data_IF_897151977629
#
_entry.id   IF_897151977629
#
_cell.length_a   1.000
_cell.length_b   1.000
_cell.length_c   1.000
_cell.angle_alpha   90.00
_cell.angle_beta   90.00
_cell.angle_gamma   90.00
#
_symmetry.space_group_name_H-M   'P 1'
#
loop_
_entity.id
_entity.type
_entity.pdbx_description
1 polymer ?
#
# COMPACT_ATOMS: atom_id res chain seq x y z
N UNK A 1 12.05 -4.36 -17.59
CA UNK A 1 10.85 -4.74 -18.11
C UNK A 1 9.97 -4.78 -17.06
N UNK A 2 9.04 -3.83 -17.33
CA UNK A 2 7.79 -2.82 -16.51
C UNK A 2 6.73 -4.20 -16.44
N UNK A 3 6.68 -4.48 -14.76
CA UNK A 3 5.99 -5.50 -14.39
C UNK A 3 4.74 -5.12 -14.38
N UNK A 4 3.74 -5.89 -15.25
CA UNK A 4 1.98 -4.87 -15.58
C UNK A 4 0.94 -5.07 -14.12
N UNK A 5 0.39 -4.28 -13.98
CA UNK A 5 -0.42 -4.70 -12.91
C UNK A 5 -1.01 -5.74 -12.57
N UNK A 6 -1.29 -6.53 -13.46
CA UNK A 6 -1.96 -7.95 -12.97
C UNK A 6 -1.11 -8.79 -12.43
N UNK A 7 -0.13 -8.88 -12.61
CA UNK A 7 1.45 -9.36 -12.36
C UNK A 7 1.81 -8.77 -10.83
N UNK A 8 1.86 -7.38 -10.75
CA UNK A 8 2.11 -6.56 -9.52
C UNK A 8 1.08 -7.04 -8.12
N UNK A 9 -0.21 -7.46 -8.89
CA UNK A 9 -1.36 -7.64 -8.04
C UNK A 9 -1.46 -9.38 -7.73
N UNK A 10 -0.87 -10.12 -8.55
CA UNK A 10 -0.32 -11.27 -8.34
C UNK A 10 0.39 -11.62 -7.17
N UNK A 11 1.48 -10.60 -7.30
CA UNK A 11 2.56 -10.32 -6.78
C UNK A 11 2.44 -10.41 -5.07
N UNK A 12 1.47 -9.74 -4.86
CA UNK A 12 0.86 -8.68 -3.61
C UNK A 12 -0.11 -9.92 -3.15
N UNK A 13 -0.83 -10.82 -3.87
CA UNK A 13 -1.81 -11.43 -3.27
C UNK A 13 -1.40 -12.47 -1.94
N UNK A 14 -0.46 -12.97 -1.53
CA UNK A 14 -0.18 -14.23 -0.51
C UNK A 14 0.31 -13.12 0.83
N UNK A 15 0.64 -11.47 0.32
CA UNK A 15 0.68 -10.78 1.80
C UNK A 15 -0.46 -10.04 1.99
N UNK A 16 -1.23 -10.14 1.37
CA UNK A 16 -3.11 -9.41 1.17
C UNK A 16 -3.80 -10.64 1.99
N UNK A 17 -3.47 -11.79 1.87
CA UNK A 17 -3.90 -12.63 2.54
C UNK A 17 -3.79 -12.82 3.93
N UNK A 18 -1.94 -13.26 4.08
CA UNK A 18 -1.77 -12.89 5.14
C UNK A 18 -2.27 -12.06 6.29
N UNK A 19 -2.90 -10.69 5.62
CA UNK A 19 -2.57 -9.61 7.21
C UNK A 19 -4.44 -9.25 6.73
N UNK A 20 -5.34 -9.66 5.55
CA UNK A 20 -6.54 -9.20 6.06
C UNK A 20 -7.50 -10.90 6.24
N UNK A 21 -8.65 -10.60 6.53
CA UNK A 21 -9.64 -11.64 6.50
C UNK A 21 -9.72 -11.77 4.64
N UNK A 22 -10.10 -13.69 4.68
CA UNK A 22 -10.55 -13.39 3.66
C UNK A 22 -11.87 -12.75 2.58
N UNK A 23 -12.69 -12.22 3.67
CA UNK A 23 -13.85 -11.27 3.19
C UNK A 23 -13.58 -10.04 2.54
N UNK A 24 -12.36 -9.69 2.63
CA UNK A 24 -11.26 -7.98 2.46
C UNK A 24 -10.17 -8.18 1.40
N UNK A 25 -10.09 -9.26 1.22
CA UNK A 25 -8.34 -9.50 0.58
C UNK A 25 -8.63 -8.77 -1.08
N UNK A 26 -9.84 -8.97 -1.65
CA UNK A 26 -10.23 -7.99 -2.85
C UNK A 26 -10.57 -7.40 -2.98
N UNK A 27 -10.80 -6.71 -1.88
CA UNK A 27 -11.30 -5.10 -2.07
C UNK A 27 -9.79 -4.90 -1.73
N UNK A 28 -9.09 -5.04 -0.59
CA UNK A 28 -7.36 -4.33 -0.43
C UNK A 28 -6.52 -4.58 -1.72
N UNK A 29 -6.71 -5.85 -2.31
CA UNK A 29 -5.66 -5.32 -3.52
C UNK A 29 -6.61 -4.67 -5.00
N UNK A 30 -7.71 -4.86 -5.32
CA UNK A 30 -8.09 -3.11 -5.79
C UNK A 30 -8.11 -1.56 -5.77
N UNK A 31 -8.27 -1.83 -3.89
CA UNK A 31 -7.58 -0.40 -3.47
C UNK A 31 -6.19 -0.48 -3.51
N UNK A 32 -5.01 -0.96 -3.80
CA UNK A 32 -3.46 -1.11 -3.83
C UNK A 32 -3.67 -0.75 -5.22
N UNK A 33 -4.17 -1.51 -6.23
CA UNK A 33 -4.57 -1.12 -7.52
C UNK A 33 -4.69 0.18 -8.31
N UNK A 34 -5.97 0.45 -7.55
CA UNK A 34 -6.17 2.09 -7.34
C UNK A 34 -4.87 3.13 -7.21
N UNK A 35 -4.57 2.57 -5.97
CA UNK A 35 -3.49 3.62 -5.35
C UNK A 35 -2.08 3.34 -6.26
N UNK A 36 -1.61 2.54 -7.02
CA UNK A 36 -0.71 2.32 -7.75
C UNK A 36 -1.13 3.56 -9.42
N UNK A 37 -2.40 3.27 -10.00
CA UNK A 37 -2.91 4.30 -11.03
C UNK A 37 -2.58 5.92 -9.84
N UNK A 38 -3.31 6.01 -9.12
CA UNK A 38 -3.30 7.86 -8.66
C UNK A 38 -1.62 7.95 -8.17
N UNK A 39 -0.82 7.17 -7.98
CA UNK A 39 0.80 7.46 -7.64
C UNK A 39 1.56 7.77 -8.71
N UNK A 40 0.88 7.01 -9.80
CA UNK A 40 1.91 7.38 -10.90
C UNK A 40 1.69 8.65 -11.77
N UNK A 41 0.17 9.03 -11.37
CA UNK A 41 -0.33 10.26 -11.40
C UNK A 41 0.56 11.30 -10.89
N UNK A 42 0.43 10.97 -10.04
CA UNK A 42 1.07 12.34 -8.74
C UNK A 42 2.69 12.24 -8.81
N UNK A 43 3.46 11.01 -8.69
CA UNK A 43 4.75 10.87 -8.88
C UNK A 43 5.12 10.59 -10.20
N UNK A 44 4.53 9.96 -11.42
CA UNK A 44 5.09 9.91 -12.87
C UNK A 44 6.12 10.66 -13.37
N UNK A 45 6.76 10.04 -14.21
CA UNK A 45 7.06 9.49 -15.27
C UNK A 45 7.60 8.13 -14.73
N UNK A 46 8.82 7.76 -13.70
CA UNK A 46 9.82 6.91 -13.16
C UNK A 46 9.11 5.98 -12.32
N UNK A 47 8.01 6.41 -11.33
CA UNK A 47 7.14 5.66 -10.46
C UNK A 47 5.54 4.79 -11.14
N UNK A 48 5.76 3.86 -11.59
CA UNK A 48 4.59 2.89 -12.43
C UNK A 48 3.58 2.69 -10.91
N UNK A 49 4.00 2.32 -9.75
CA UNK A 49 3.76 1.51 -8.40
C UNK A 49 4.10 2.39 -7.45
N UNK A 50 3.16 2.28 -6.21
CA UNK A 50 4.03 2.89 -4.99
C UNK A 50 5.29 1.70 -5.00
N UNK A 51 6.48 2.52 -4.35
CA UNK A 51 7.41 1.95 -4.11
C UNK A 51 7.41 0.86 -3.12
N UNK A 52 7.93 -0.08 -3.11
CA UNK A 52 7.85 -1.38 -1.99
C UNK A 52 7.94 -0.97 -0.52
N UNK A 53 8.63 -0.33 -0.46
CA UNK A 53 8.89 0.90 1.27
C UNK A 53 7.69 1.44 1.46
N UNK A 54 7.06 2.29 0.64
CA UNK A 54 5.89 3.24 0.96
C UNK A 54 4.84 2.16 1.29
N UNK A 55 4.85 0.89 0.32
CA UNK A 55 3.35 0.01 0.26
C UNK A 55 3.66 -0.75 2.18
N UNK A 56 5.31 -0.64 2.28
CA UNK A 56 5.07 -1.39 3.59
C UNK A 56 5.03 -0.58 5.12
N UNK A 57 5.01 0.95 4.76
CA UNK A 57 4.36 1.20 5.46
C UNK A 57 3.17 1.74 6.03
N UNK A 58 2.47 1.89 4.61
CA UNK A 58 0.76 1.59 4.49
C UNK A 58 0.40 0.30 4.83
N UNK A 59 1.16 -0.63 5.09
CA UNK A 59 0.59 -1.96 4.99
C UNK A 59 0.16 -1.95 6.73
N UNK A 60 1.69 -1.72 7.37
CA UNK A 60 2.25 -1.32 8.75
C UNK A 60 0.82 -0.96 9.09
N UNK A 61 1.17 0.60 9.15
CA UNK A 61 -0.49 1.19 9.42
C UNK A 61 -1.53 0.98 9.19
N UNK A 62 -2.08 -0.10 7.97
CA UNK A 62 -3.33 -0.52 8.29
C UNK A 62 -3.77 -1.81 9.21
N UNK A 63 -2.84 -2.35 9.43
CA UNK A 63 -2.80 -3.45 10.63
C UNK A 63 -3.75 -4.61 10.24
N UNK A 64 -4.19 -4.70 8.79
CA UNK A 64 -5.17 -6.05 8.76
C UNK A 64 -6.69 -5.29 8.53
N UNK A 65 -7.13 -3.78 8.85
CA UNK A 65 -8.00 -3.34 8.71
C UNK A 65 -8.63 -2.55 7.25
N UNK A 66 -9.42 -2.87 6.79
CA UNK A 66 -9.69 -2.10 5.35
C UNK A 66 -9.39 -0.50 5.27
N UNK A 67 -10.46 -0.10 6.28
CA UNK A 67 -10.98 1.32 6.65
C UNK A 67 -9.87 1.96 6.87
N UNK A 68 -8.62 1.63 7.58
CA UNK A 68 -7.43 2.11 7.80
C UNK A 68 -6.43 1.78 6.59
N UNK A 69 -6.61 0.62 5.81
CA UNK A 69 -6.01 0.98 4.35
C UNK A 69 -6.30 1.97 3.66
N UNK A 70 -7.95 1.93 2.87
CA UNK A 70 -8.30 3.14 2.47
C UNK A 70 -7.73 4.54 3.22
N UNK A 71 -7.81 4.81 4.47
CA UNK A 71 -7.17 6.05 5.03
C UNK A 71 -5.55 6.18 4.45
N UNK A 72 -5.00 5.12 5.02
CA UNK A 72 -3.40 5.20 4.43
C UNK A 72 -2.88 5.68 3.39
N UNK A 73 -3.38 4.43 2.62
CA UNK A 73 -3.15 4.46 1.06
C UNK A 73 -3.70 5.81 0.50
N UNK A 74 -5.05 6.49 1.29
CA UNK A 74 -4.94 7.86 0.27
C UNK A 74 -3.64 9.11 1.11
N UNK A 75 -3.64 8.79 2.04
CA UNK A 75 -2.59 9.54 2.99
C UNK A 75 -1.09 9.55 1.86
N UNK A 76 -0.79 8.87 2.05
CA UNK A 76 0.63 7.93 1.26
C UNK A 76 0.58 8.70 -0.25
N UNK A 77 -0.64 8.45 -1.21
CA UNK A 77 -1.03 9.54 -2.45
C UNK A 77 -0.64 10.97 -2.01
N UNK A 78 -1.44 11.75 -0.97
CA UNK A 78 -1.09 12.96 -1.18
C UNK A 78 0.12 13.08 -0.16
N UNK A 79 0.91 12.59 0.85
CA UNK A 79 2.32 13.26 1.14
C UNK A 79 2.66 11.70 1.61
N UNK A 80 3.58 10.92 1.16
CA UNK A 80 3.86 9.49 1.44
C UNK A 80 4.61 9.89 2.53
N UNK A 81 5.42 11.02 2.97
CA UNK A 81 6.58 11.14 4.47
C UNK A 81 5.54 11.85 5.58
N UNK A 82 4.50 11.89 5.82
CA UNK A 82 3.82 11.78 6.56
C UNK A 82 3.63 10.31 6.89
N UNK A 83 3.02 9.56 5.98
CA UNK A 83 2.82 8.13 5.90
C UNK A 83 4.43 7.48 6.52
N UNK A 84 5.53 7.61 6.12
CA UNK A 84 6.91 7.05 6.44
C UNK A 84 7.06 7.39 8.36
N UNK A 85 6.96 8.83 8.52
CA UNK A 85 6.94 9.20 9.74
C UNK A 85 6.45 8.77 10.83
N UNK A 86 4.86 7.84 10.70
CA UNK A 86 3.90 7.82 10.97
C UNK A 86 4.63 6.44 11.52
N UNK A 87 4.71 5.28 10.37
CA UNK A 87 5.34 4.05 10.13
C UNK A 87 7.01 3.85 11.14
N UNK A 88 7.62 5.11 10.98
CA UNK A 88 8.83 4.68 11.93
C UNK A 88 8.44 5.15 13.34
N UNK A 89 7.55 5.58 13.99
CA UNK A 89 6.94 6.27 15.05
C UNK A 89 6.60 4.61 15.54
N UNK A 90 5.28 3.89 14.84
CA UNK A 90 5.19 2.47 14.78
C UNK A 90 6.48 1.20 15.33
N UNK A 91 7.10 1.47 14.69
CA UNK A 91 8.43 0.97 15.08
C UNK A 91 8.98 0.84 15.90
N UNK A 92 9.25 2.35 16.59
CA UNK A 92 9.83 2.61 17.43
C UNK A 92 9.41 2.24 18.93
N UNK A 93 8.11 2.18 18.58
CA UNK A 93 6.98 1.47 20.29
C UNK A 93 7.34 -0.03 20.55
N UNK A 94 7.67 -0.69 18.78
CA UNK A 94 7.43 -2.04 19.29
C UNK A 94 9.08 -2.83 19.33
N UNK A 95 9.99 -2.02 20.06
CA UNK A 95 10.90 -1.95 20.21
C UNK A 95 11.42 -1.87 21.48
#
# INVERSE_FOLDING_TARGET
MAVGSAQRRQARTPRIEAQFSSAHVKAALDLLDLADMAWHDCYGPRELEIPSQVLEDVLLLAEGDLAKLIRISRAAVLDFRDVRMAADDERAKSR
#
